data_IF_317758912158
#
_entry.id   IF_317758912158
#
_cell.length_a   1.000
_cell.length_b   1.000
_cell.length_c   1.000
_cell.angle_alpha   90.00
_cell.angle_beta   90.00
_cell.angle_gamma   90.00
#
_symmetry.space_group_name_H-M   'P 1'
#
loop_
_entity.id
_entity.type
_entity.pdbx_description
1 polymer ?
#
# COMPACT_ATOMS: atom_id res chain seq x y z
N UNK A 1 41.71 -12.13 20.03
CA UNK A 1 41.24 -11.18 19.60
C UNK A 1 39.95 -10.89 20.53
N UNK A 2 39.48 -9.79 20.97
CA UNK A 2 37.64 -9.86 21.08
C UNK A 2 37.17 -9.43 19.90
N UNK A 3 36.51 -9.95 19.18
CA UNK A 3 35.32 -10.34 18.30
C UNK A 3 33.97 -9.62 18.82
N UNK A 4 33.66 -9.80 20.25
CA UNK A 4 32.29 -9.47 20.45
C UNK A 4 31.92 -8.82 21.68
N UNK A 5 32.11 -8.04 22.75
CA UNK A 5 31.57 -7.59 23.72
C UNK A 5 32.39 -6.52 24.72
N UNK A 6 32.85 -5.46 23.88
CA UNK A 6 33.62 -5.08 24.66
C UNK A 6 32.70 -3.70 24.59
N UNK A 7 31.42 -3.13 23.73
CA UNK A 7 30.63 -2.62 23.89
C UNK A 7 29.88 -2.83 25.95
N UNK A 8 30.30 -4.07 26.24
CA UNK A 8 29.59 -4.50 27.61
C UNK A 8 30.63 -3.65 28.46
N UNK A 9 31.93 -3.92 28.46
CA UNK A 9 32.56 -3.46 28.99
C UNK A 9 33.10 -1.98 29.06
N UNK A 10 32.50 -0.95 28.35
CA UNK A 10 32.48 0.08 28.49
C UNK A 10 31.43 0.66 29.10
N UNK A 11 29.91 -0.02 28.83
CA UNK A 11 28.82 0.26 29.34
C UNK A 11 28.96 -0.26 30.83
N UNK A 12 29.79 -1.34 31.42
CA UNK A 12 30.39 -1.47 32.97
C UNK A 12 31.08 -0.77 33.91
N UNK A 13 31.92 -0.53 32.93
CA UNK A 13 33.15 0.86 33.72
C UNK A 13 32.35 2.31 33.81
N UNK A 14 30.51 2.41 33.26
CA UNK A 14 29.91 3.74 33.28
C UNK A 14 28.78 3.50 34.35
N UNK A 15 28.25 2.19 34.86
CA UNK A 15 27.31 1.81 35.23
C UNK A 15 27.47 0.76 36.04
N UNK A 16 28.16 -0.07 36.33
CA UNK A 16 28.86 -0.65 37.60
C UNK A 16 29.91 -0.66 38.83
N UNK A 17 29.53 -0.58 40.17
CA UNK A 17 30.48 -0.54 40.98
C UNK A 17 31.58 -1.45 40.88
N UNK A 18 33.15 -0.84 41.31
CA UNK A 18 34.17 -1.61 41.55
C UNK A 18 33.96 -3.34 41.20
N UNK A 19 33.09 -3.52 42.44
CA UNK A 19 33.30 -4.59 42.75
C UNK A 19 31.79 -5.76 42.36
N UNK A 20 30.98 -4.85 41.33
CA UNK A 20 30.21 -5.89 40.58
C UNK A 20 30.65 -5.49 39.42
N UNK A 21 31.72 -5.78 38.67
CA UNK A 21 32.56 -5.26 37.27
C UNK A 21 33.24 -6.96 37.24
N UNK A 22 32.17 -8.13 37.27
CA UNK A 22 32.77 -9.18 36.58
C UNK A 22 31.64 -9.88 36.24
N UNK A 23 32.55 -10.84 34.75
CA UNK A 23 31.31 -11.25 33.80
C UNK A 23 32.12 -12.55 33.71
N UNK A 24 31.32 -13.48 32.91
CA UNK A 24 31.89 -15.01 32.60
C UNK A 24 32.45 -14.55 30.99
N UNK A 25 33.38 -14.89 30.69
CA UNK A 25 34.25 -14.51 29.64
C UNK A 25 34.37 -16.34 28.56
N UNK A 26 33.89 -16.46 27.59
CA UNK A 26 34.26 -17.78 26.59
C UNK A 26 35.70 -17.46 26.19
N UNK A 27 36.36 -18.63 26.45
CA UNK A 27 37.93 -18.09 26.15
C UNK A 27 38.12 -19.55 24.74
N UNK A 28 38.23 -18.93 23.35
CA UNK A 28 38.23 -19.65 22.32
C UNK A 28 40.34 -20.06 21.69
N UNK A 29 40.07 -20.79 20.89
CA UNK A 29 41.63 -21.04 20.52
C UNK A 29 41.97 -20.36 19.01
N UNK A 30 42.77 -19.78 18.63
CA UNK A 30 43.07 -18.87 17.76
C UNK A 30 43.17 -19.75 16.47
N UNK A 31 41.93 -19.73 15.43
CA UNK A 31 42.39 -20.40 14.25
C UNK A 31 41.43 -21.77 13.88
N UNK A 32 39.90 -21.58 14.00
CA UNK A 32 39.40 -23.17 13.68
C UNK A 32 37.95 -22.49 13.41
N UNK A 33 37.70 -21.78 13.03
CA UNK A 33 36.19 -21.41 12.11
C UNK A 33 35.87 -20.31 11.74
N UNK A 34 35.77 -20.27 10.31
CA UNK A 34 34.59 -18.71 9.90
C UNK A 34 33.38 -19.04 10.32
N UNK A 35 32.92 -20.03 10.68
CA UNK A 35 31.69 -20.13 11.37
C UNK A 35 30.92 -19.51 13.21
N UNK A 36 32.54 -19.80 13.44
CA UNK A 36 32.80 -19.13 14.96
C UNK A 36 32.95 -17.55 14.71
N UNK A 37 33.59 -16.99 13.67
CA UNK A 37 34.00 -15.57 13.71
C UNK A 37 32.54 -15.11 13.15
N UNK A 38 31.43 -15.70 12.63
CA UNK A 38 29.99 -15.33 12.27
C UNK A 38 28.96 -15.50 13.07
N UNK A 39 29.25 -16.46 13.82
CA UNK A 39 28.44 -16.65 15.22
C UNK A 39 28.72 -15.33 16.20
N UNK A 40 29.92 -15.34 16.35
CA UNK A 40 30.61 -13.61 17.52
C UNK A 40 29.63 -12.60 16.12
N UNK A 41 30.10 -12.62 15.33
CA UNK A 41 29.25 -11.39 14.69
C UNK A 41 27.71 -11.41 14.61
N UNK A 42 27.26 -12.22 14.67
CA UNK A 42 25.49 -12.28 15.05
C UNK A 42 25.32 -12.01 15.93
N UNK A 43 26.28 -12.05 17.34
CA UNK A 43 25.68 -11.87 18.66
C UNK A 43 25.18 -12.94 19.40
N UNK A 44 24.89 -13.16 20.47
CA UNK A 44 24.83 -14.08 21.32
C UNK A 44 22.87 -14.02 21.15
N UNK A 45 22.37 -15.08 21.39
CA UNK A 45 21.16 -15.39 21.61
C UNK A 45 20.29 -14.35 22.61
N UNK A 46 20.69 -14.17 23.06
CA UNK A 46 19.98 -12.66 24.48
C UNK A 46 20.79 -11.31 24.21
N UNK A 47 21.20 -11.23 23.14
CA UNK A 47 21.72 -9.63 22.71
C UNK A 47 21.47 -9.14 21.16
N UNK A 48 19.71 -8.09 21.76
CA UNK A 48 18.97 -7.55 20.73
C UNK A 48 18.10 -8.27 19.86
N UNK A 49 16.90 -8.61 20.68
CA UNK A 49 15.80 -8.70 19.63
C UNK A 49 15.78 -8.69 18.60
N UNK A 50 15.93 -9.99 17.65
CA UNK A 50 16.11 -9.49 16.14
C UNK A 50 14.79 -9.39 15.76
N UNK A 51 15.13 -8.68 14.97
CA UNK A 51 13.27 -7.67 14.11
C UNK A 51 12.77 -9.25 13.00
N UNK A 52 11.73 -9.14 13.31
CA UNK A 52 11.06 -10.08 12.67
C UNK A 52 11.22 -9.85 10.92
N UNK A 53 12.00 -8.66 10.35
CA UNK A 53 12.17 -8.73 8.84
C UNK A 53 13.45 -9.81 8.85
N UNK A 54 14.67 -8.72 9.93
CA UNK A 54 15.75 -9.15 10.01
C UNK A 54 15.90 -10.73 9.77
N UNK A 55 15.04 -11.65 10.76
CA UNK A 55 14.72 -12.63 10.76
C UNK A 55 14.60 -13.43 9.03
N UNK A 56 13.27 -12.88 8.69
CA UNK A 56 13.58 -13.22 7.41
C UNK A 56 14.42 -12.90 6.04
N UNK A 57 15.55 -11.72 6.26
CA UNK A 57 15.94 -11.14 5.73
C UNK A 57 17.55 -12.61 6.02
N UNK A 58 17.99 -13.01 6.69
CA UNK A 58 18.99 -13.92 6.96
C UNK A 58 18.25 -15.72 6.50
N UNK A 59 17.08 -16.01 6.84
CA UNK A 59 16.42 -17.29 6.34
C UNK A 59 16.71 -16.86 5.03
N UNK A 60 16.60 -16.08 4.09
CA UNK A 60 16.68 -15.84 2.50
C UNK A 60 17.65 -16.10 2.22
N UNK A 61 18.95 -14.87 2.90
CA UNK A 61 20.24 -14.98 2.55
C UNK A 61 20.80 -16.67 2.59
N UNK A 62 20.83 -17.45 3.90
CA UNK A 62 21.18 -18.45 4.25
C UNK A 62 20.72 -19.43 3.20
N UNK A 63 19.66 -19.63 2.94
CA UNK A 63 18.80 -20.13 1.60
C UNK A 63 19.51 -20.41 0.28
N UNK A 64 19.62 -18.96 -0.13
CA UNK A 64 20.49 -18.64 -1.14
C UNK A 64 22.01 -19.14 -1.37
N UNK A 65 22.79 -19.23 0.04
CA UNK A 65 23.91 -19.52 0.16
C UNK A 65 24.27 -21.06 0.40
N UNK A 66 23.28 -21.96 -0.03
CA UNK A 66 22.96 -23.07 0.56
C UNK A 66 23.44 -24.09 2.40
N UNK A 67 23.90 -22.65 2.80
CA UNK A 67 23.76 -22.96 4.63
C UNK A 67 22.71 -23.08 5.18
N UNK A 68 22.42 -24.83 5.15
CA UNK A 68 20.92 -25.22 5.51
C UNK A 68 20.83 -25.07 7.52
N UNK A 69 22.04 -25.51 7.77
CA UNK A 69 22.00 -25.23 9.22
C UNK A 69 21.53 -23.68 9.99
N UNK A 70 21.78 -22.61 9.58
CA UNK A 70 22.35 -21.57 9.72
C UNK A 70 20.57 -20.85 9.45
N UNK A 71 20.12 -21.27 7.94
CA UNK A 71 18.46 -21.40 7.89
C UNK A 71 17.72 -21.99 8.98
N UNK A 72 17.76 -23.05 9.07
CA UNK A 72 16.84 -23.61 10.12
C UNK A 72 17.61 -23.21 11.43
N UNK A 73 18.51 -22.57 11.93
CA UNK A 73 18.44 -21.82 13.50
C UNK A 73 17.58 -20.83 13.57
N UNK A 74 17.74 -19.97 11.98
CA UNK A 74 16.85 -18.55 11.86
C UNK A 74 15.43 -19.08 12.22
N UNK A 75 14.61 -20.10 11.52
CA UNK A 75 13.57 -20.51 11.90
C UNK A 75 13.10 -20.59 13.38
N UNK A 76 14.14 -21.18 13.86
CA UNK A 76 13.83 -21.25 15.69
C UNK A 76 13.18 -20.16 16.07
N UNK A 77 13.56 -19.11 15.47
CA UNK A 77 13.40 -17.55 16.56
C UNK A 77 11.75 -17.14 16.01
N UNK A 78 11.15 -17.80 15.04
CA UNK A 78 9.61 -17.29 14.77
C UNK A 78 8.50 -18.00 15.51
N UNK A 79 7.96 -17.44 15.36
CA UNK A 79 6.71 -17.92 16.37
C UNK A 79 5.56 -19.61 15.77
N UNK A 80 5.13 -19.69 15.91
CA UNK A 80 4.69 -21.22 15.32
C UNK A 80 3.22 -20.38 14.36
N UNK A 81 3.02 -19.61 14.29
CA UNK A 81 2.04 -18.60 13.68
C UNK A 81 3.04 -18.12 12.15
N UNK A 82 3.99 -17.50 12.94
CA UNK A 82 5.30 -16.77 11.21
C UNK A 82 5.42 -18.01 10.60
N UNK A 83 6.32 -18.63 11.35
CA UNK A 83 6.67 -20.08 10.69
C UNK A 83 5.45 -20.81 9.47
N UNK A 84 4.26 -20.88 9.58
CA UNK A 84 3.42 -21.01 9.04
C UNK A 84 3.19 -19.99 7.86
N UNK A 85 3.02 -18.99 7.91
CA UNK A 85 2.79 -17.93 7.33
C UNK A 85 3.91 -18.06 6.53
N UNK A 86 5.28 -18.05 6.57
CA UNK A 86 6.21 -17.64 5.65
C UNK A 86 6.53 -19.19 5.07
N UNK A 87 5.82 -19.97 5.22
CA UNK A 87 6.03 -21.43 4.70
C UNK A 87 5.07 -21.39 4.25
N UNK A 88 3.84 -20.94 3.54
CA UNK A 88 3.07 -20.44 2.56
C UNK A 88 3.48 -19.88 1.93
N UNK A 89 4.33 -18.46 2.34
CA UNK A 89 4.62 -17.08 1.00
C UNK A 89 5.85 -17.97 0.60
N UNK A 90 6.91 -18.46 1.09
CA UNK A 90 7.88 -18.88 0.35
C UNK A 90 8.00 -19.95 -1.09
N UNK A 91 6.60 -21.03 -1.19
CA UNK A 91 6.00 -21.53 -2.57
C UNK A 91 5.79 -20.77 -3.26
N UNK A 92 5.50 -19.87 -3.33
CA UNK A 92 5.33 -18.42 -4.13
C UNK A 92 5.99 -17.97 -4.90
N UNK A 93 6.52 -18.57 -5.96
CA UNK A 93 8.02 -17.95 -6.71
C UNK A 93 8.19 -16.60 -6.94
N UNK A 94 6.96 -16.00 -7.54
CA UNK A 94 6.89 -14.01 -7.68
C UNK A 94 7.37 -13.73 -6.95
N UNK A 95 6.24 -13.44 -5.47
CA UNK A 95 6.40 -12.86 -4.39
C UNK A 95 8.22 -13.74 -3.38
N UNK A 96 8.47 -14.31 -3.25
CA UNK A 96 9.75 -14.94 -2.88
C UNK A 96 10.92 -13.96 -3.85
N UNK A 97 10.65 -14.34 -4.95
CA UNK A 97 11.86 -13.39 -6.11
C UNK A 97 11.82 -12.15 -5.61
N UNK A 98 10.44 -11.34 -5.34
CA UNK A 98 10.29 -10.00 -5.34
C UNK A 98 11.29 -9.65 -4.32
N UNK A 99 10.96 -10.30 -2.98
CA UNK A 99 11.83 -10.46 -1.58
C UNK A 99 13.14 -10.23 -1.84
N UNK A 100 13.29 -11.71 -2.62
CA UNK A 100 15.07 -11.91 -2.42
C UNK A 100 15.47 -10.90 -3.69
N UNK A 101 15.20 -10.07 -4.09
CA UNK A 101 15.55 -8.78 -5.46
C UNK A 101 15.77 -7.76 -3.94
N UNK A 102 15.55 -7.65 -2.73
CA UNK A 102 15.43 -6.34 -1.88
C UNK A 102 16.88 -6.95 -0.85
N UNK A 103 17.49 -8.03 -0.88
CA UNK A 103 17.98 -8.59 -0.08
C UNK A 103 18.91 -7.57 0.21
N UNK A 104 19.72 -7.17 -1.10
CA UNK A 104 21.00 -6.25 -1.10
C UNK A 104 21.15 -4.62 -0.14
N UNK A 105 19.89 -4.39 0.52
CA UNK A 105 19.71 -3.08 1.27
C UNK A 105 19.00 -3.97 2.55
N UNK A 106 19.64 -3.89 3.34
CA UNK A 106 19.76 -5.14 4.56
C UNK A 106 19.10 -3.82 5.64
N UNK A 107 19.05 -2.41 5.43
CA UNK A 107 18.43 -1.50 6.28
C UNK A 107 16.88 -1.41 6.27
N UNK A 108 16.59 -2.14 5.05
CA UNK A 108 14.85 -2.02 4.79
C UNK A 108 14.18 -2.81 5.29
N UNK A 109 14.57 -4.32 6.25
CA UNK A 109 14.39 -5.31 6.67
C UNK A 109 13.99 -5.03 8.30
N UNK A 110 14.63 -3.94 9.07
CA UNK A 110 14.08 -4.07 10.31
C UNK A 110 13.35 -3.57 10.91
N UNK A 111 12.32 -3.12 9.75
CA UNK A 111 10.82 -2.30 9.83
C UNK A 111 9.67 -3.30 9.73
N UNK A 112 9.80 -4.21 9.01
CA UNK A 112 9.10 -5.40 8.60
C UNK A 112 8.27 -5.66 9.93
N UNK A 113 7.01 -5.89 10.01
CA UNK A 113 6.79 -7.18 10.62
C UNK A 113 5.62 -8.47 10.19
N UNK A 114 6.24 -9.58 10.02
CA UNK A 114 6.45 -10.89 9.83
C UNK A 114 4.45 -11.15 10.28
N UNK A 115 4.06 -10.30 11.44
CA UNK A 115 2.91 -10.74 12.06
C UNK A 115 1.73 -10.36 11.08
N UNK A 116 2.12 -9.35 9.99
CA UNK A 116 1.02 -8.72 9.06
C UNK A 116 0.87 -9.52 7.48
N UNK A 117 2.02 -10.85 7.47
CA UNK A 117 1.90 -11.46 6.62
C UNK A 117 0.71 -12.81 5.88
N UNK A 118 0.10 -12.66 6.93
CA UNK A 118 -0.83 -13.22 6.85
C UNK A 118 -2.32 -12.65 6.04
N UNK A 119 -1.42 -11.45 6.00
CA UNK A 119 -3.24 -10.25 4.95
C UNK A 119 -2.87 -10.69 4.03
N UNK A 120 -1.36 -10.18 3.32
CA UNK A 120 -0.99 -11.05 2.08
C UNK A 120 -1.22 -12.03 1.31
N UNK A 121 -1.37 -13.52 2.35
CA UNK A 121 -1.80 -14.43 1.98
C UNK A 121 -3.01 -14.38 1.97
N UNK A 122 -4.30 -13.77 2.55
CA UNK A 122 -5.44 -14.61 2.31
C UNK A 122 -5.97 -13.54 1.67
N UNK A 123 -5.53 -12.01 1.23
CA UNK A 123 -6.28 -11.40 0.06
C UNK A 123 -5.92 -11.75 -1.39
N UNK A 124 -4.96 -12.49 -1.52
CA UNK A 124 -4.65 -13.03 -3.04
C UNK A 124 -4.92 -11.59 -3.88
N UNK A 125 -4.10 -10.51 -3.81
CA UNK A 125 -3.53 -9.72 -4.59
C UNK A 125 -2.00 -10.07 -4.83
N UNK A 126 -1.38 -10.93 -5.02
CA UNK A 126 -0.14 -11.30 -5.11
C UNK A 126 0.54 -10.52 -6.55
N UNK A 127 0.08 -10.12 -7.38
CA UNK A 127 0.52 -9.32 -8.59
C UNK A 127 0.60 -7.77 -7.81
N UNK A 128 -0.30 -7.68 -7.40
CA UNK A 128 0.24 -6.12 -7.24
C UNK A 128 0.79 -5.91 -5.49
N UNK A 129 1.01 -6.79 -4.81
CA UNK A 129 2.03 -7.04 -4.04
C UNK A 129 3.42 -6.86 -4.71
N UNK A 130 3.45 -7.85 -5.65
CA UNK A 130 4.75 -7.91 -6.34
C UNK A 130 5.36 -6.84 -6.78
N UNK A 131 4.31 -6.09 -7.57
CA UNK A 131 4.76 -4.37 -7.99
C UNK A 131 4.74 -3.71 -7.41
N UNK A 132 4.42 -3.69 -6.04
CA UNK A 132 5.18 -2.69 -5.38
C UNK A 132 5.93 -2.86 -4.48
N UNK A 133 6.82 -4.13 -3.87
CA UNK A 133 7.71 -4.62 -4.18
C UNK A 133 9.17 -4.02 -5.19
N UNK A 134 9.08 -4.29 -6.23
CA UNK A 134 9.48 -3.98 -7.37
C UNK A 134 9.84 -2.75 -7.56
N UNK A 135 8.35 -1.74 -6.56
CA UNK A 135 8.59 -0.14 -6.84
C UNK A 135 10.12 0.37 -5.92
N UNK A 136 9.56 -0.70 -5.01
CA UNK A 136 10.37 -0.56 -3.96
C UNK A 136 12.22 -0.57 -4.11
N UNK A 137 12.13 -1.88 -5.06
CA UNK A 137 13.28 -2.04 -5.33
C UNK A 137 13.89 -0.98 -6.48
N UNK A 138 12.70 -0.93 -7.57
CA UNK A 138 13.29 0.13 -8.56
C UNK A 138 13.78 1.82 -7.63
N UNK A 139 12.69 2.17 -7.33
CA UNK A 139 13.66 3.87 -6.32
C UNK A 139 14.58 3.41 -5.23
N UNK A 140 15.40 2.22 -4.90
CA UNK A 140 16.42 2.35 -3.66
C UNK A 140 17.60 1.90 -4.87
N UNK A 141 17.04 1.47 -5.58
CA UNK A 141 18.43 1.29 -7.02
C UNK A 141 18.61 2.76 -7.63
N UNK A 142 17.67 3.35 -7.70
CA UNK A 142 18.05 4.91 -8.27
C UNK A 142 18.77 5.75 -7.18
N UNK A 143 18.17 5.68 -6.16
CA UNK A 143 19.18 6.20 -4.99
C UNK A 143 20.20 5.60 -4.69
N UNK A 144 20.84 4.41 -5.11
CA UNK A 144 21.90 3.93 -4.84
C UNK A 144 22.39 4.19 -6.05
N UNK A 145 22.51 5.33 -7.06
CA UNK A 145 22.82 5.14 -8.46
C UNK A 145 23.68 3.80 -8.45
N UNK A 146 23.61 2.67 -8.68
CA UNK A 146 24.29 1.27 -9.04
C UNK A 146 25.54 1.32 -8.20
N UNK A 147 25.98 2.55 -7.07
CA UNK A 147 27.01 2.55 -5.90
C UNK A 147 27.10 1.47 -4.66
N UNK A 148 27.74 0.78 -5.26
CA UNK A 148 28.20 -0.57 -3.56
C UNK A 148 28.33 0.11 -2.42
N UNK A 149 29.25 1.23 -2.45
CA UNK A 149 29.52 1.87 -1.32
C UNK A 149 28.24 2.66 -0.32
N UNK A 150 27.22 3.00 -1.73
CA UNK A 150 25.76 3.53 -1.24
C UNK A 150 25.31 2.59 -0.58
N UNK A 151 24.73 1.64 -1.30
CA UNK A 151 23.53 0.13 -1.04
C UNK A 151 24.67 0.03 0.40
N UNK A 152 25.98 -0.14 0.66
CA UNK A 152 26.45 -0.74 1.88
C UNK A 152 25.85 0.56 3.06
N UNK A 153 26.09 1.46 3.04
CA UNK A 153 25.60 2.63 3.43
C UNK A 153 24.06 2.88 3.80
N UNK A 154 23.19 2.29 3.17
CA UNK A 154 21.76 1.90 3.39
C UNK A 154 21.42 1.50 4.66
N UNK A 155 21.66 2.01 6.03
CA UNK A 155 21.49 1.64 7.11
C UNK A 155 19.84 1.02 7.46
N UNK A 156 19.25 1.25 8.63
CA UNK A 156 18.05 1.13 8.92
C UNK A 156 17.63 2.50 9.66
N UNK A 157 18.88 3.33 9.79
CA UNK A 157 18.46 5.03 10.04
C UNK A 157 18.47 5.40 8.95
N UNK A 158 19.06 5.70 7.86
CA UNK A 158 19.00 6.08 6.63
C UNK A 158 18.22 5.68 6.01
N UNK A 159 16.94 4.54 5.97
CA UNK A 159 15.98 3.92 5.36
C UNK A 159 15.13 5.48 6.04
N UNK A 160 14.82 4.99 7.61
CA UNK A 160 13.49 5.77 8.79
C UNK A 160 13.84 6.98 8.20
N UNK A 161 15.02 7.71 7.65
CA UNK A 161 15.24 9.72 7.67
C UNK A 161 14.21 9.49 6.07
N UNK A 162 14.36 8.41 5.52
CA UNK A 162 13.82 9.28 4.01
C UNK A 162 12.74 8.19 3.62
N UNK A 163 12.66 7.29 3.91
CA UNK A 163 10.89 6.69 4.17
C UNK A 163 9.94 7.65 3.74
N UNK A 164 8.76 7.85 2.97
CA UNK A 164 7.42 8.47 3.23
C UNK A 164 7.56 10.51 2.74
N UNK A 165 9.31 10.30 2.26
CA UNK A 165 9.55 11.20 1.94
C UNK A 165 9.25 11.94 0.41
N UNK A 166 8.42 12.44 0.04
CA UNK A 166 8.42 12.94 -1.40
C UNK A 166 9.25 14.32 -1.72
N UNK A 167 10.59 14.65 -1.51
CA UNK A 167 11.43 15.65 -2.39
C UNK A 167 11.45 16.32 -3.96
N UNK A 168 10.87 15.19 -4.43
CA UNK A 168 10.78 15.92 -5.74
C UNK A 168 9.15 16.78 -6.22
N UNK A 169 8.54 16.94 -4.43
CA UNK A 169 7.13 17.62 -4.88
C UNK A 169 7.55 18.46 -3.47
N UNK A 170 8.02 18.08 -2.66
CA UNK A 170 7.92 18.73 -1.40
C UNK A 170 9.67 19.36 -1.44
N UNK A 171 9.32 20.83 -0.74
CA UNK A 171 10.12 21.94 -0.87
C UNK A 171 10.53 21.32 1.20
N UNK A 172 9.56 21.28 1.43
CA UNK A 172 9.81 20.99 3.26
C UNK A 172 10.96 19.35 3.42
N UNK A 173 10.70 18.51 2.50
CA UNK A 173 11.14 17.08 2.49
C UNK A 173 12.64 17.49 1.87
N UNK A 174 13.00 18.18 0.73
CA UNK A 174 13.75 18.07 -0.14
C UNK A 174 14.73 19.34 0.92
N UNK A 175 14.49 20.32 1.63
CA UNK A 175 14.94 21.06 2.59
C UNK A 175 15.43 20.06 3.99
N UNK A 176 14.94 19.27 4.34
CA UNK A 176 15.43 18.15 5.38
C UNK A 176 16.11 17.33 4.88
N UNK A 177 16.07 16.80 3.53
CA UNK A 177 17.07 15.89 3.23
C UNK A 177 18.93 16.60 2.87
N UNK A 178 18.23 17.94 2.62
CA UNK A 178 19.71 18.28 2.30
C UNK A 178 20.38 18.87 3.58
N UNK A 179 19.84 19.34 4.52
CA UNK A 179 20.43 19.48 6.06
C UNK A 179 20.67 18.55 6.68
N UNK A 180 20.03 17.01 6.67
CA UNK A 180 20.18 15.84 7.16
C UNK A 180 22.02 15.08 6.26
N UNK A 181 21.78 15.60 5.27
CA UNK A 181 22.95 15.22 4.20
C UNK A 181 24.48 16.01 4.45
N UNK A 182 24.43 17.21 4.55
CA UNK A 182 25.27 18.63 4.98
C UNK A 182 25.65 17.75 6.63
N UNK A 183 24.93 17.84 7.55
CA UNK A 183 25.09 17.59 8.68
C UNK A 183 25.71 16.01 8.87
N UNK A 184 25.80 15.31 7.73
CA UNK A 184 26.43 13.31 8.03
C UNK A 184 25.41 12.91 8.80
N UNK A 185 24.34 13.11 8.85
CA UNK A 185 23.70 11.88 10.07
C UNK A 185 22.99 11.26 8.75
N UNK A 186 22.53 11.69 7.23
CA UNK A 186 21.94 10.84 6.05
C UNK A 186 23.66 10.44 5.27
N UNK A 187 23.18 8.89 5.01
CA UNK A 187 25.05 8.48 4.31
C UNK A 187 26.02 8.83 4.95
N UNK A 188 25.92 8.19 6.63
CA UNK A 188 27.72 9.13 6.89
C UNK A 188 28.50 8.50 6.16
N UNK A 189 28.51 6.99 5.92
CA UNK A 189 29.65 5.92 4.94
C UNK A 189 30.05 6.82 3.49
N UNK A 190 29.29 7.28 2.87
CA UNK A 190 29.64 7.96 2.23
C UNK A 190 30.96 8.94 2.34
N UNK A 191 32.07 9.01 2.03
CA UNK A 191 33.10 9.57 1.97
C UNK A 191 33.65 10.75 1.02
N UNK A 192 32.84 10.17 -0.26
CA UNK A 192 33.03 10.94 -2.07
C UNK A 192 32.28 12.35 -1.79
N UNK A 193 32.66 12.81 -1.96
CA UNK A 193 31.91 13.97 -2.59
C UNK A 193 31.16 13.97 -3.59
N UNK A 194 31.83 13.21 -4.95
CA UNK A 194 30.80 13.59 -5.99
C UNK A 194 29.88 12.31 -5.82
N UNK A 195 29.97 11.27 -4.99
CA UNK A 195 29.03 9.95 -4.56
C UNK A 195 28.22 11.12 -3.62
N UNK A 196 28.35 11.63 -2.32
CA UNK A 196 27.80 12.29 -2.12
C UNK A 196 26.47 13.29 -2.66
N UNK A 197 27.34 14.46 -3.97
CA UNK A 197 26.62 14.95 -4.77
C UNK A 197 25.28 14.02 -6.15
N UNK A 198 25.73 13.30 -6.20
CA UNK A 198 24.82 12.25 -7.16
C UNK A 198 23.98 11.62 -6.20
N UNK A 199 24.17 11.05 -4.54
CA UNK A 199 23.31 10.54 -4.02
C UNK A 199 21.87 11.35 -3.60
N UNK A 200 22.54 12.73 -3.53
CA UNK A 200 21.42 13.92 -3.53
C UNK A 200 20.69 14.52 -4.44
N UNK A 201 21.42 14.37 -5.41
CA UNK A 201 19.90 14.73 -6.74
C UNK A 201 19.60 13.86 -6.99
N UNK A 202 19.93 12.32 -6.82
CA UNK A 202 18.80 11.17 -7.12
C UNK A 202 17.64 11.28 -6.11
N UNK A 203 18.23 11.04 -4.86
CA UNK A 203 16.99 11.68 -4.08
C UNK A 203 15.97 12.65 -4.20
N UNK A 204 16.64 13.93 -4.58
CA UNK A 204 15.97 15.04 -4.75
C UNK A 204 14.88 14.51 -5.93
N UNK A 205 14.74 14.04 -6.91
CA UNK A 205 13.97 13.69 -7.90
C UNK A 205 12.74 12.56 -7.49
N UNK A 206 13.10 11.97 -6.27
CA UNK A 206 11.98 10.83 -5.59
C UNK A 206 11.13 11.18 -5.38
N UNK A 207 9.64 10.91 -5.96
CA UNK A 207 8.42 10.62 -5.21
C UNK A 207 8.38 10.56 -4.12
N UNK A 208 7.06 10.02 -3.39
CA UNK A 208 6.96 9.30 -1.91
C UNK A 208 8.23 8.27 -2.02
N UNK A 209 9.26 8.18 -0.63
CA UNK A 209 10.10 6.95 -0.99
C UNK A 209 9.65 5.99 0.04
N UNK A 210 9.22 4.55 -1.16
CA UNK A 210 8.76 3.70 -0.69
C UNK A 210 9.57 2.79 0.53
N UNK A 211 9.52 1.95 1.30
CA UNK A 211 10.10 1.09 2.33
C UNK A 211 9.09 -0.17 2.57
N UNK A 212 9.98 -1.65 3.13
CA UNK A 212 9.35 -2.39 3.60
C UNK A 212 8.25 -2.21 4.70
N UNK A 213 8.50 -1.38 5.47
CA UNK A 213 7.24 -0.93 6.37
C UNK A 213 6.32 -0.18 5.51
N UNK A 214 6.64 0.86 4.51
CA UNK A 214 5.17 1.39 3.84
C UNK A 214 4.58 0.51 3.20
N UNK A 215 5.05 -0.76 2.80
CA UNK A 215 4.14 -1.72 2.17
C UNK A 215 3.47 -2.19 2.97
N UNK A 216 3.78 -2.90 3.83
CA UNK A 216 2.69 -3.53 5.11
C UNK A 216 2.07 -2.52 5.63
N UNK A 217 2.36 -1.48 5.91
CA UNK A 217 1.09 -0.20 6.55
C UNK A 217 0.05 -0.35 5.13
N UNK A 218 0.58 0.00 3.94
CA UNK A 218 -0.17 -0.05 2.99
C UNK A 218 -1.09 -1.04 2.32
N UNK A 219 -0.35 -2.29 2.48
CA UNK A 219 -1.28 -3.87 2.54
C UNK A 219 -2.58 -3.62 3.63
N UNK A 220 -2.73 -2.96 4.85
CA UNK A 220 -3.48 -3.10 5.75
C UNK A 220 -4.53 -2.35 5.26
N UNK A 221 -4.43 -1.49 4.01
CA UNK A 221 -5.47 -0.34 3.11
C UNK A 221 -6.46 -1.24 2.12
N UNK A 222 -4.86 -1.86 1.38
CA UNK A 222 -5.41 -2.54 0.38
C UNK A 222 -6.75 -3.95 0.90
N UNK A 223 -6.17 -4.39 2.07
CA UNK A 223 -7.13 -5.74 2.04
C UNK A 223 -8.15 -4.85 2.53
N UNK A 224 -8.39 -3.95 2.90
CA UNK A 224 -9.85 -3.86 3.41
C UNK A 224 -10.90 -3.28 1.70
N UNK A 225 -10.37 -3.15 0.36
CA UNK A 225 -10.37 -2.72 -0.27
C UNK A 225 -10.64 -4.15 -1.30
N UNK A 226 -9.74 -4.96 -1.25
CA UNK A 226 -9.91 -6.39 -1.71
C UNK A 226 -10.89 -7.07 -1.65
N UNK A 227 -11.79 -7.16 -0.78
CA UNK A 227 -12.65 -6.98 0.43
C UNK A 227 -14.01 -7.48 -1.00
N UNK A 228 -14.17 -6.07 -1.59
CA UNK A 228 -14.83 -5.55 -2.22
C UNK A 228 -15.21 -6.35 -3.41
N UNK A 229 -13.82 -6.95 -4.29
CA UNK A 229 -13.75 -7.58 -5.16
C UNK A 229 -15.00 -8.88 -5.24
N UNK A 230 -14.53 -9.95 -3.73
CA UNK A 230 -15.05 -10.91 -3.88
C UNK A 230 -16.51 -10.91 -4.22
N UNK A 231 -17.44 -9.41 -3.80
CA UNK A 231 -18.62 -9.33 -4.26
C UNK A 231 -19.14 -9.67 -6.10
N UNK A 232 -17.90 -9.22 -6.77
CA UNK A 232 -18.18 -9.67 -8.38
C UNK A 232 -17.14 -10.24 -8.85
N UNK A 233 -16.50 -11.02 -7.63
CA UNK A 233 -15.72 -12.20 -8.55
C UNK A 233 -16.15 -13.58 -7.88
N UNK A 234 -17.34 -13.26 -6.86
CA UNK A 234 -17.68 -14.66 -6.01
C UNK A 234 -17.22 -15.40 -5.55
N UNK A 235 -16.49 -17.19 -5.97
CA UNK A 235 -15.98 -17.64 -5.32
C UNK A 235 -14.05 -17.71 -6.10
N UNK A 236 -13.68 -16.32 -5.82
CA UNK A 236 -12.42 -17.57 -6.66
C UNK A 236 -11.14 -18.25 -6.81
N UNK A 237 -10.55 -18.53 -7.40
CA UNK A 237 -9.83 -19.70 -7.81
C UNK A 237 -8.43 -19.34 -7.74
N UNK A 238 -8.30 -18.32 -7.54
CA UNK A 238 -6.62 -17.53 -8.08
C UNK A 238 -6.26 -16.43 -7.32
N UNK A 239 -5.82 -15.84 -7.74
CA UNK A 239 -5.56 -13.98 -7.40
C UNK A 239 -6.96 -13.01 -8.03
N UNK A 240 -6.60 -12.00 -7.13
CA UNK A 240 -7.71 -11.08 -7.58
C UNK A 240 -7.72 -10.10 -9.57
N UNK A 241 -6.56 -10.20 -9.29
CA UNK A 241 -5.93 -9.87 -10.64
C UNK A 241 -6.47 -10.80 -11.85
N UNK A 242 -6.11 -12.21 -11.73
CA UNK A 242 -6.33 -13.24 -12.27
C UNK A 242 -7.51 -13.41 -12.87
N UNK A 243 -8.51 -13.49 -11.80
CA UNK A 243 -9.98 -13.93 -11.56
C UNK A 243 -10.41 -12.28 -12.84
N UNK A 244 -10.19 -11.39 -12.04
CA UNK A 244 -10.58 -9.64 -12.85
C UNK A 244 -10.24 -9.95 -14.28
N UNK A 245 -9.11 -10.66 -14.64
CA UNK A 245 -8.89 -10.85 -15.96
C UNK A 245 -9.50 -11.99 -17.24
N UNK A 246 -10.12 -12.77 -16.73
CA UNK A 246 -10.92 -13.40 -16.86
C UNK A 246 -12.46 -12.79 -17.17
N UNK A 247 -13.16 -12.05 -16.35
CA UNK A 247 -14.29 -11.09 -16.23
C UNK A 247 -13.94 -10.53 -17.40
N UNK A 248 -12.72 -10.25 -17.83
CA UNK A 248 -13.10 -9.02 -19.09
C UNK A 248 -13.47 -9.57 -20.50
N UNK A 249 -14.62 -9.45 -21.25
CA UNK A 249 -15.54 -9.57 -22.11
C UNK A 249 -15.36 -8.61 -23.60
N UNK A 250 -14.74 -7.33 -22.93
CA UNK A 250 -14.88 -6.50 -24.48
C UNK A 250 -13.44 -7.47 -25.51
N UNK A 251 -13.56 -7.43 -26.84
CA UNK A 251 -12.23 -7.96 -27.51
C UNK A 251 -11.70 -6.68 -27.79
N UNK A 252 -10.49 -6.96 -28.59
CA UNK A 252 -9.95 -6.03 -29.02
C UNK A 252 -9.77 -5.24 -30.49
N UNK A 253 -10.62 -5.61 -31.40
CA UNK A 253 -11.37 -5.79 -32.71
C UNK A 253 -12.30 -4.91 -32.49
N UNK A 254 -13.17 -4.67 -31.76
CA UNK A 254 -14.44 -4.09 -32.42
C UNK A 254 -14.90 -2.90 -31.48
N UNK A 255 -13.54 -2.69 -30.77
CA UNK A 255 -13.78 -1.25 -29.72
C UNK A 255 -12.19 -0.67 -29.74
N UNK A 256 -12.45 -0.07 -30.42
CA UNK A 256 -11.47 1.14 -29.94
C UNK A 256 -11.18 2.46 -29.13
N UNK A 257 -12.68 2.53 -28.08
CA UNK A 257 -12.76 3.11 -27.48
C UNK A 257 -12.69 2.95 -25.77
N UNK A 258 -11.97 3.33 -25.22
CA UNK A 258 -11.75 2.97 -23.63
C UNK A 258 -12.97 3.67 -22.86
N UNK A 259 -13.31 3.48 -21.76
CA UNK A 259 -14.01 4.61 -20.81
C UNK A 259 -13.07 4.89 -19.60
N UNK A 260 -12.97 6.61 -19.56
CA UNK A 260 -12.46 6.99 -18.12
C UNK A 260 -13.54 7.48 -17.67
N UNK A 261 -13.92 7.38 -16.16
CA UNK A 261 -14.79 7.74 -15.24
C UNK A 261 -14.10 8.94 -14.55
N UNK A 262 -15.05 10.19 -15.29
CA UNK A 262 -14.45 11.54 -14.69
C UNK A 262 -14.89 11.65 -12.84
N UNK A 263 -16.14 11.25 -13.05
CA UNK A 263 -17.23 11.62 -11.57
C UNK A 263 -17.85 10.28 -11.93
N UNK A 264 -18.41 10.35 -10.70
CA UNK A 264 -19.54 8.90 -10.50
C UNK A 264 -20.63 9.15 -11.53
N UNK A 265 -20.38 7.98 -12.49
CA UNK A 265 -21.47 7.93 -13.63
C UNK A 265 -21.53 8.74 -14.68
N UNK A 266 -20.50 9.43 -14.93
CA UNK A 266 -20.14 10.60 -15.98
C UNK A 266 -18.71 9.81 -16.43
N UNK A 267 -18.67 9.85 -18.22
CA UNK A 267 -17.16 8.81 -18.85
C UNK A 267 -16.89 9.39 -20.00
N UNK A 268 -15.55 10.00 -19.99
CA UNK A 268 -15.16 9.85 -21.04
C UNK A 268 -14.41 9.25 -21.97
N UNK A 269 -14.74 8.99 -23.47
CA UNK A 269 -14.25 7.73 -24.12
C UNK A 269 -12.75 8.73 -24.52
N UNK A 270 -11.32 7.28 -24.21
CA UNK A 270 -10.31 7.62 -24.71
C UNK A 270 -9.74 6.09 -25.57
N UNK A 271 -8.97 6.98 -26.56
CA UNK A 271 -8.49 5.91 -27.80
C UNK A 271 -7.06 5.01 -26.94
N UNK A 272 -7.64 3.36 -27.65
CA UNK A 272 -6.78 2.76 -26.75
C UNK A 272 -6.73 1.06 -27.26
N UNK A 273 -6.06 0.27 -26.58
CA UNK A 273 -6.16 -1.56 -26.89
C UNK A 273 -7.41 -1.96 -25.86
N UNK A 274 -7.45 -3.49 -26.37
CA UNK A 274 -7.85 -4.07 -24.91
C UNK A 274 -7.14 -4.31 -23.90
N UNK A 275 -5.90 -4.60 -23.79
CA UNK A 275 -4.79 -4.58 -22.79
C UNK A 275 -4.60 -3.26 -22.04
N UNK A 276 -4.98 -2.13 -22.62
CA UNK A 276 -4.85 -1.21 -21.62
C UNK A 276 -6.60 -1.09 -21.07
N UNK A 277 -7.29 -0.84 -21.95
CA UNK A 277 -9.06 -1.36 -21.58
C UNK A 277 -9.38 -1.94 -20.08
N UNK A 278 -8.70 -3.19 -20.25
CA UNK A 278 -8.34 -4.02 -19.18
C UNK A 278 -7.75 -3.69 -17.60
N UNK A 279 -6.64 -3.22 -18.10
CA UNK A 279 -5.99 -2.71 -16.75
C UNK A 279 -6.65 -1.71 -16.48
N UNK A 280 -6.88 -0.73 -17.32
CA UNK A 280 -7.44 0.73 -16.91
C UNK A 280 -8.80 0.80 -16.47
N UNK A 281 -9.52 -0.75 -16.68
CA UNK A 281 -11.15 -0.61 -16.15
C UNK A 281 -10.51 -1.16 -14.65
N UNK A 282 -9.53 -2.39 -14.63
CA UNK A 282 -9.64 -2.77 -13.51
C UNK A 282 -8.48 -1.86 -12.50
N UNK A 283 -8.01 -0.99 -12.84
CA UNK A 283 -7.58 0.33 -12.04
C UNK A 283 -8.84 1.18 -11.49
N UNK A 284 -9.41 1.59 -12.50
CA UNK A 284 -10.94 2.59 -11.97
C UNK A 284 -11.70 1.85 -11.01
N UNK A 285 -12.03 0.52 -10.79
CA UNK A 285 -12.62 -0.37 -10.09
C UNK A 285 -12.07 -0.08 -8.86
N UNK A 286 -10.30 -0.38 -8.23
CA UNK A 286 -10.11 -0.26 -7.18
C UNK A 286 -10.11 1.21 -6.74
N UNK A 287 -10.23 2.34 -7.77
CA UNK A 287 -10.10 3.67 -7.61
C UNK A 287 -11.91 3.82 -6.84
N UNK A 288 -12.58 2.98 -7.53
CA UNK A 288 -13.87 3.31 -6.80
C UNK A 288 -13.93 2.50 -5.85
N UNK A 289 -13.64 1.34 -5.25
CA UNK A 289 -13.55 0.93 -3.79
C UNK A 289 -12.68 1.71 -2.92
N UNK A 290 -11.88 2.17 -3.04
CA UNK A 290 -10.72 3.20 -2.52
C UNK A 290 -11.99 4.20 -1.97
N UNK A 291 -12.41 5.19 -2.76
CA UNK A 291 -13.21 5.92 -2.73
C UNK A 291 -14.81 5.85 -1.37
N UNK A 292 -15.16 4.41 -1.69
CA UNK A 292 -16.29 4.02 -0.99
C UNK A 292 -15.96 3.33 -0.12
N UNK A 293 -14.76 2.59 0.42
CA UNK A 293 -14.85 1.38 1.15
C UNK A 293 -15.29 1.30 2.60
N UNK A 294 -15.41 2.43 2.89
CA UNK A 294 -16.48 2.55 4.53
C UNK A 294 -17.84 2.47 4.16
N UNK A 295 -18.46 2.34 3.02
CA UNK A 295 -19.53 2.22 2.58
C UNK A 295 -20.35 0.91 1.76
N UNK A 296 -18.76 0.34 1.41
CA UNK A 296 -18.99 -0.88 1.49
C UNK A 296 -18.81 -2.13 2.29
N UNK A 297 -17.91 -1.85 3.00
CA UNK A 297 -17.36 -3.02 3.96
C UNK A 297 -17.30 -2.81 5.55
N UNK A 298 -17.05 -3.65 6.23
CA UNK A 298 -17.02 -3.20 7.50
C UNK A 298 -15.60 -2.83 8.12
N UNK A 299 -15.28 -1.61 7.61
CA UNK A 299 -14.19 -1.14 7.97
C UNK A 299 -13.97 0.33 7.66
N UNK A 300 -13.43 0.75 9.05
CA UNK A 300 -13.30 2.55 8.38
C UNK A 300 -12.10 3.19 8.36
N UNK A 301 -12.59 4.66 8.23
CA UNK A 301 -10.86 5.63 8.24
C UNK A 301 -10.45 5.07 9.17
N UNK A 302 -9.15 5.75 9.48
CA UNK A 302 -8.35 6.14 11.21
C UNK A 302 -8.82 7.62 11.51
N UNK A 303 -9.47 7.09 13.16
CA UNK A 303 -9.55 8.28 13.44
C UNK A 303 -8.50 9.37 13.61
N UNK A 304 -9.18 10.27 13.25
CA UNK A 304 -8.39 11.96 14.00
C UNK A 304 -7.72 11.78 15.10
N UNK A 305 -6.89 12.63 15.64
CA UNK A 305 -6.30 12.58 17.20
C UNK A 305 -7.29 13.25 17.81
N UNK A 306 -7.53 13.15 18.95
CA UNK A 306 -8.60 13.95 19.97
C UNK A 306 -9.94 13.83 19.70
N UNK A 307 -10.03 12.71 18.50
CA UNK A 307 -11.52 12.29 18.25
C UNK A 307 -12.12 10.96 18.47
N UNK A 308 -13.51 10.82 18.52
CA UNK A 308 -13.64 9.52 18.14
C UNK A 308 -13.45 8.51 17.27
N UNK A 309 -13.41 7.01 17.66
CA UNK A 309 -12.93 5.86 16.73
C UNK A 309 -14.60 5.97 15.76
N UNK A 310 -14.19 6.91 14.48
CA UNK A 310 -15.46 6.36 13.17
C UNK A 310 -16.31 4.74 13.44
N UNK A 311 -17.43 4.89 13.29
CA UNK A 311 -18.11 3.10 13.58
C UNK A 311 -18.55 3.52 11.87
N UNK A 312 -18.35 1.80 12.64
CA UNK A 312 -18.57 0.52 11.16
C UNK A 312 -20.15 1.41 10.50
N UNK A 313 -20.23 1.45 9.13
CA UNK A 313 -21.48 1.52 9.01
C UNK A 313 -22.05 0.29 8.03
N UNK A 314 -23.65 0.24 8.08
CA UNK A 314 -23.92 -0.65 7.11
C UNK A 314 -23.43 -0.90 5.55
N UNK A 315 -23.12 -1.69 5.35
CA UNK A 315 -23.35 -1.49 3.75
C UNK A 315 -24.04 -0.96 2.94
N UNK A 316 -23.72 -0.06 2.18
CA UNK A 316 -24.87 0.86 1.15
C UNK A 316 -25.12 -0.11 0.00
N UNK A 317 -26.49 -0.26 -0.54
CA UNK A 317 -26.93 -1.28 -1.56
C UNK A 317 -26.30 0.01 -2.70
N UNK A 318 -26.71 0.99 -2.70
CA UNK A 318 -26.41 2.18 -3.89
C UNK A 318 -25.11 1.83 -3.99
N UNK A 319 -23.97 1.69 -3.37
CA UNK A 319 -22.70 1.94 -3.99
C UNK A 319 -22.12 0.73 -4.53
N UNK A 320 -22.83 -0.75 -3.90
CA UNK A 320 -22.72 -2.15 -4.37
C UNK A 320 -23.50 -1.86 -5.76
N UNK A 321 -24.61 -1.63 -6.01
CA UNK A 321 -25.19 -1.51 -7.58
C UNK A 321 -24.27 -0.90 -8.37
N UNK A 322 -23.62 0.92 -7.85
CA UNK A 322 -22.89 1.51 -8.03
C UNK A 322 -21.52 0.68 -8.66
N UNK A 323 -20.77 -0.10 -7.95
CA UNK A 323 -19.70 -0.75 -8.20
C UNK A 323 -19.75 -1.57 -9.36
N UNK A 324 -20.82 -2.49 -9.72
CA UNK A 324 -21.30 -3.21 -10.69
C UNK A 324 -21.64 -2.40 -11.84
N UNK A 325 -22.50 -1.94 -11.51
CA UNK A 325 -22.34 -0.91 -12.73
C UNK A 325 -21.39 -0.38 -13.60
N UNK A 326 -20.30 0.18 -12.68
CA UNK A 326 -19.26 0.52 -13.25
C UNK A 326 -18.52 -0.45 -13.80
N UNK A 327 -18.43 -2.11 -13.26
CA UNK A 327 -17.90 -3.17 -13.64
C UNK A 327 -18.26 -3.31 -15.05
N UNK A 328 -19.72 -3.36 -15.40
CA UNK A 328 -20.29 -3.56 -16.54
C UNK A 328 -19.84 -2.73 -17.45
N UNK A 329 -19.68 -1.19 -17.41
CA UNK A 329 -19.14 -0.24 -18.26
C UNK A 329 -18.26 -0.34 -18.51
N UNK A 330 -16.92 -0.61 -17.48
CA UNK A 330 -16.05 -1.01 -18.01
C UNK A 330 -15.54 -2.75 -18.96
N UNK A 331 -17.01 -3.45 -19.25
CA UNK A 331 -16.05 -4.54 -19.72
C UNK A 331 -15.88 -5.71 -18.81
N UNK A 332 -16.67 -5.45 -17.69
CA UNK A 332 -16.23 -6.88 -17.27
C UNK A 332 -17.38 -7.46 -16.69
N UNK A 333 -17.55 -8.83 -16.59
CA UNK A 333 -19.22 -9.15 -16.92
C UNK A 333 -19.03 -10.87 -15.90
N UNK A 334 -19.97 -10.79 -15.32
CA UNK A 334 -20.05 -12.31 -14.12
C UNK A 334 -21.33 -12.25 -13.78
N UNK A 335 -22.24 -13.50 -12.98
CA UNK A 335 -23.02 -13.59 -12.45
C UNK A 335 -23.45 -12.87 -11.64
N UNK A 336 -21.85 -12.66 -10.65
CA UNK A 336 -22.16 -12.22 -9.57
C UNK A 336 -22.42 -10.38 -9.32
N UNK A 337 -22.07 -9.93 -11.00
CA UNK A 337 -22.32 -8.75 -11.32
C UNK A 337 -23.41 -8.88 -11.71
N UNK A 338 -24.36 -9.48 -12.62
CA UNK A 338 -25.51 -9.59 -13.20
C UNK A 338 -26.70 -9.13 -11.74
N UNK A 339 -26.11 -10.09 -10.66
CA UNK A 339 -27.11 -10.30 -9.29
C UNK A 339 -26.94 -9.03 -8.77
N UNK A 340 -25.80 -8.45 -8.48
CA UNK A 340 -26.17 -7.04 -8.14
C UNK A 340 -26.69 -6.08 -8.75
N UNK A 341 -27.03 -6.13 -10.44
CA UNK A 341 -27.52 -4.93 -11.03
C UNK A 341 -29.24 -5.96 -11.38
N UNK A 342 -29.96 -6.31 -10.86
CA UNK A 342 -30.93 -6.93 -11.11
C UNK A 342 -31.93 -6.26 -10.19
N UNK A 343 -31.83 -5.54 -9.22
CA UNK A 343 -32.67 -4.17 -8.31
C UNK A 343 -32.06 -3.65 -8.23
N UNK A 344 -32.20 -2.52 -8.80
CA UNK A 344 -32.17 -1.19 -8.52
C UNK A 344 -32.13 -0.91 -7.12
N UNK A 345 -31.30 -0.16 -6.29
CA UNK A 345 -32.30 -0.01 -4.75
C UNK A 345 -32.37 1.65 -5.03
N UNK A 346 -32.74 2.27 -5.69
CA UNK A 346 -33.36 3.54 -6.22
C UNK A 346 -35.13 3.10 -6.49
N UNK A 347 -34.92 2.20 -7.60
CA UNK A 347 -36.21 1.60 -7.88
C UNK A 347 -37.19 1.10 -6.59
N UNK A 348 -36.30 0.17 -5.87
CA UNK A 348 -37.11 -0.83 -4.68
C UNK A 348 -37.22 0.26 -3.67
N UNK A 349 -36.40 1.58 -3.22
CA UNK A 349 -36.72 2.46 -2.41
C UNK A 349 -37.80 3.58 -2.75
N UNK A 350 -38.42 4.11 -4.14
CA UNK A 350 -39.35 4.45 -4.78
C UNK A 350 -40.72 3.52 -4.51
N UNK A 351 -40.55 2.50 -4.91
CA UNK A 351 -41.90 1.12 -4.46
C UNK A 351 -41.69 1.11 -3.27
N UNK A 352 -41.07 1.26 -1.66
CA UNK A 352 -41.78 1.24 -0.69
C UNK A 352 -41.88 2.52 -0.35
N UNK A 353 -41.43 3.85 -0.93
CA UNK A 353 -41.85 4.74 -0.54
C UNK A 353 -43.78 4.83 -1.35
N UNK A 354 -43.44 4.63 -2.08
CA UNK A 354 -45.22 4.87 -2.89
C UNK A 354 -45.96 3.94 -2.14
N UNK A 355 -45.83 2.39 -2.06
CA UNK A 355 -46.66 1.58 -1.17
C UNK A 355 -46.55 1.97 0.40
N UNK A 356 -46.07 2.86 1.18
CA UNK A 356 -46.26 3.33 2.16
C UNK A 356 -46.76 4.65 2.15
N UNK A 357 -46.94 5.23 1.06
CA UNK A 357 -47.71 6.55 1.11
C UNK A 357 -49.28 5.96 0.50
N UNK A 358 -49.27 5.36 -0.25
CA UNK A 358 -50.17 5.14 -0.84
C UNK A 358 -50.51 3.61 -0.63
N UNK A 359 -51.54 3.28 0.64
CA UNK A 359 -51.59 1.63 0.95
C UNK A 359 -52.55 1.21 -0.23
N UNK A 360 -52.43 -0.29 -0.57
CA UNK A 360 -53.46 -1.01 -1.74
C UNK A 360 -54.47 -1.28 -1.02
N UNK A 361 -55.00 -0.79 0.00
CA UNK A 361 -56.08 -1.03 0.49
C UNK A 361 -57.48 0.52 0.27
N UNK A 362 -56.28 0.99 0.09
CA UNK A 362 -56.69 2.65 0.16
C UNK A 362 -56.74 3.24 -1.57
N UNK A 363 -56.06 2.94 -2.28
CA UNK A 363 -55.56 3.06 -3.62
C UNK A 363 -55.74 2.46 -4.36
N UNK A 364 -56.67 2.52 -5.64
CA UNK A 364 -56.35 1.73 -6.83
C UNK A 364 -55.36 2.22 -7.61
N UNK A 365 -54.01 1.87 -7.80
CA UNK A 365 -53.20 1.62 -8.57
C UNK A 365 -53.11 0.48 -9.35
N UNK A 366 -53.01 0.99 -10.91
CA UNK A 366 -52.46 -0.44 -11.42
C UNK A 366 -51.04 -0.61 -11.60
N UNK A 367 -50.38 -1.86 -12.17
CA UNK A 367 -49.21 -2.30 -11.97
C UNK A 367 -48.62 -1.27 -12.96
N UNK A 368 -48.74 -0.95 -14.37
CA UNK A 368 -48.45 0.28 -15.00
C UNK A 368 -48.02 1.95 -14.48
N UNK A 369 -49.24 2.20 -13.76
CA UNK A 369 -49.03 3.67 -13.28
C UNK A 369 -48.04 3.30 -12.16
N UNK A 370 -47.69 2.35 -10.98
CA UNK A 370 -47.14 1.57 -10.02
C UNK A 370 -45.67 1.72 -10.81
N UNK A 371 -45.20 1.52 -11.58
CA UNK A 371 -44.05 1.19 -12.71
C UNK A 371 -43.94 2.73 -13.31
N UNK A 372 -44.50 3.21 -13.94
CA UNK A 372 -44.53 4.43 -14.46
C UNK A 372 -44.21 5.82 -12.89
N UNK A 373 -44.68 6.10 -11.99
CA UNK A 373 -44.40 6.11 -11.20
C UNK A 373 -42.79 6.06 -10.26
N UNK A 374 -42.45 4.50 -10.23
CA UNK A 374 -41.05 4.40 -9.84
C UNK A 374 -40.19 4.74 -10.63
N UNK A 375 -40.32 4.34 -11.93
CA UNK A 375 -39.33 5.38 -12.93
C UNK A 375 -38.85 7.00 -13.13
N UNK A 376 -40.49 7.32 -12.71
CA UNK A 376 -40.01 9.24 -12.44
C UNK A 376 -39.38 9.39 -11.19
N UNK A 377 -39.57 8.68 -10.17
CA UNK A 377 -38.96 9.05 -9.00
C UNK A 377 -37.13 8.31 -8.98
N UNK A 378 -37.12 7.19 -9.61
CA UNK A 378 -35.91 6.81 -9.91
C UNK A 378 -35.31 7.92 -10.40
N UNK A 379 -36.16 8.18 -12.07
CA UNK A 379 -35.11 9.59 -12.49
C UNK A 379 -34.83 10.91 -11.66
N UNK A 380 -35.91 11.11 -10.93
CA UNK A 380 -35.71 12.45 -10.24
C UNK A 380 -34.31 12.32 -9.07
N UNK A 381 -34.32 10.87 -8.38
CA UNK A 381 -33.24 10.68 -7.97
C UNK A 381 -31.70 10.87 -8.52
N UNK A 382 -31.62 10.18 -9.39
CA UNK A 382 -30.73 10.35 -10.56
C UNK A 382 -30.08 11.64 -11.14
N UNK A 383 -31.67 12.46 -11.29
CA UNK A 383 -31.09 13.73 -11.81
C UNK A 383 -30.61 14.92 -10.68
N UNK A 384 -30.29 14.35 -9.20
CA UNK A 384 -29.48 15.15 -8.05
C UNK A 384 -28.22 15.13 -8.35
N UNK A 385 -27.64 15.94 -8.60
CA UNK A 385 -25.97 16.04 -8.44
C UNK A 385 -25.50 15.45 -7.53
N UNK A 386 -24.95 14.57 -7.65
CA UNK A 386 -23.68 14.50 -6.54
C UNK A 386 -22.83 15.47 -5.87
N UNK A 387 -21.91 15.44 -5.17
CA UNK A 387 -21.49 16.27 -4.46
C UNK A 387 -19.88 16.18 -5.43
N UNK A 388 -20.19 17.07 -6.19
CA UNK A 388 -19.35 17.48 -7.50
C UNK A 388 -17.80 17.82 -7.05
N UNK A 389 -16.99 17.79 -7.86
CA UNK A 389 -15.83 18.86 -7.67
C UNK A 389 -16.26 20.28 -8.01
N UNK A 390 -15.70 21.32 -7.34
CA UNK A 390 -16.48 22.74 -7.52
C UNK A 390 -15.44 22.75 -8.83
N UNK A 391 -16.42 23.41 -9.84
CA UNK A 391 -15.56 23.83 -11.16
C UNK A 391 -14.74 24.98 -10.76
N UNK A 392 -13.37 24.33 -11.41
CA UNK A 392 -12.14 25.52 -11.07
C UNK A 392 -11.51 25.18 -10.58
N UNK A 393 -11.48 24.02 -9.23
CA UNK A 393 -10.37 23.98 -8.09
C UNK A 393 -10.03 22.46 -8.75
N UNK A 394 -8.63 22.18 -9.11
CA UNK A 394 -8.73 21.25 -9.15
C UNK A 394 -7.76 20.36 -8.20
N UNK A 395 -7.56 19.19 -8.09
CA UNK A 395 -6.60 18.37 -7.07
C UNK A 395 -5.74 18.93 -6.51
N UNK A 396 -5.80 19.40 -4.89
CA UNK A 396 -4.74 19.90 -4.59
C UNK A 396 -3.61 18.90 -4.38
N UNK A 397 -2.26 18.77 -4.62
CA UNK A 397 -1.55 17.63 -4.10
C UNK A 397 -0.45 18.27 -3.63
N UNK A 398 -0.08 19.40 -3.84
CA UNK A 398 0.37 20.21 -3.23
C UNK A 398 0.33 21.39 -2.15
N UNK A 399 0.33 21.85 -1.02
CA UNK A 399 0.04 23.24 -0.27
C UNK A 399 0.70 24.25 -1.25
N UNK A 400 0.00 25.65 -1.14
CA UNK A 400 0.99 26.80 -1.67
C UNK A 400 1.82 27.29 -0.42
N UNK A 401 0.98 27.26 0.96
CA UNK A 401 1.97 27.69 1.85
C UNK A 401 1.11 26.64 2.98
N UNK A 402 1.69 27.13 4.24
CA UNK A 402 1.74 25.90 5.41
C UNK A 402 2.22 24.59 5.18
N UNK A 403 1.95 23.79 6.73
CA UNK A 403 2.24 22.40 6.58
C UNK A 403 1.49 21.44 5.82
N UNK A 404 1.81 20.70 4.48
CA UNK A 404 1.21 19.14 4.24
C UNK A 404 0.79 18.16 5.04
N UNK A 405 0.41 17.39 4.22
CA UNK A 405 0.39 16.00 5.16
C UNK A 405 1.48 15.42 5.86
N UNK A 406 1.28 15.26 7.38
CA UNK A 406 2.63 14.81 7.89
C UNK A 406 2.71 13.21 7.78
N UNK A 407 4.33 13.49 7.86
CA UNK A 407 5.11 12.10 7.15
C UNK A 407 4.60 11.05 7.85
N UNK A 408 4.56 10.76 9.30
CA UNK A 408 3.76 9.33 9.57
C UNK A 408 2.59 9.00 9.18
N UNK A 409 1.94 9.90 8.32
CA UNK A 409 0.23 9.74 8.21
C UNK A 409 0.47 9.51 6.17
N UNK A 410 1.24 9.81 5.77
CA UNK A 410 1.64 8.92 4.36
C UNK A 410 1.56 8.01 3.70
N UNK A 411 1.09 6.95 4.87
CA UNK A 411 0.91 5.62 4.35
C UNK A 411 -0.43 4.85 5.21
N UNK A 412 -0.60 3.55 4.78
CA UNK A 412 -1.49 2.94 5.05
C UNK A 412 -2.95 3.38 5.03
N UNK A 413 -3.82 2.88 5.72
CA UNK A 413 -5.24 3.41 5.81
C UNK A 413 -4.77 5.15 5.61
N UNK A 414 -6.25 5.66 5.10
CA UNK A 414 -6.34 7.01 5.24
C UNK A 414 -6.49 7.07 6.71
N UNK A 415 -6.91 8.47 7.28
CA UNK A 415 -7.37 8.99 8.47
C UNK A 415 -8.61 9.75 7.99
N UNK A 416 -10.02 9.81 8.34
CA UNK A 416 -10.81 9.87 8.44
C UNK A 416 -11.25 11.45 7.62
N UNK A 417 -10.37 12.48 8.03
CA UNK A 417 -10.79 14.12 6.87
C UNK A 417 -9.93 14.00 5.68
N UNK A 418 -8.88 13.16 5.77
CA UNK A 418 -7.96 12.91 4.83
C UNK A 418 -9.05 12.20 3.72
N UNK A 419 -9.71 11.12 3.87
CA UNK A 419 -10.34 9.93 3.42
C UNK A 419 -11.38 10.72 2.72
N UNK A 420 -12.08 11.80 3.33
CA UNK A 420 -13.64 12.44 3.30
C UNK A 420 -13.44 13.51 1.80
N UNK A 421 -11.93 14.42 2.05
CA UNK A 421 -11.40 14.85 0.60
C UNK A 421 -10.85 14.36 -0.26
N UNK A 422 -10.22 13.27 -0.08
CA UNK A 422 -9.51 12.91 -1.72
C UNK A 422 -10.55 11.94 -2.22
N UNK A 423 -11.41 11.64 -1.59
CA UNK A 423 -12.33 10.83 -2.07
C UNK A 423 -13.05 11.15 -3.17
N UNK A 424 -13.27 12.29 -3.38
CA UNK A 424 -14.04 13.63 -4.35
C UNK A 424 -12.91 13.90 -5.79
N UNK A 425 -11.56 13.32 -5.48
CA UNK A 425 -10.44 13.29 -6.49
C UNK A 425 -9.73 11.98 -6.80
N UNK A 426 -9.85 10.75 -6.37
CA UNK A 426 -9.70 9.47 -6.64
C UNK A 426 -10.28 9.34 -7.96
N UNK A 427 -9.93 9.56 -9.26
CA UNK A 427 -10.44 9.60 -10.37
C UNK A 427 -9.27 9.04 -11.16
N UNK A 428 -9.04 8.55 -12.26
CA UNK A 428 -7.77 7.83 -13.03
C UNK A 428 -7.09 9.24 -13.53
N UNK A 429 -7.56 10.13 -14.32
CA UNK A 429 -7.49 11.36 -15.08
C UNK A 429 -6.74 11.99 -14.09
N UNK A 430 -7.15 12.56 -13.08
CA UNK A 430 -6.77 13.27 -11.60
C UNK A 430 -5.40 13.03 -11.31
N UNK A 431 -5.43 11.32 -10.83
CA UNK A 431 -4.31 11.32 -10.60
C UNK A 431 -2.83 11.19 -11.14
N UNK A 432 -3.44 10.91 -12.59
CA UNK A 432 -2.71 10.74 -13.99
C UNK A 432 -1.91 12.17 -14.13
N UNK A 433 -2.59 12.97 -13.25
CA UNK A 433 -2.15 14.94 -13.31
C UNK A 433 -0.13 14.77 -13.31
N UNK A 434 0.26 15.91 -13.93
CA UNK A 434 1.45 16.50 -13.96
C UNK A 434 2.36 16.40 -12.40
N UNK A 435 3.88 16.82 -12.50
CA UNK A 435 4.28 16.21 -11.22
C UNK A 435 4.04 17.36 -10.58
N UNK A 436 3.46 18.10 -9.05
CA UNK A 436 3.59 19.46 -8.66
C UNK A 436 4.44 19.91 -8.23
N UNK A 437 4.99 20.73 -7.95
CA UNK A 437 5.94 21.59 -6.86
C UNK A 437 5.56 22.44 -6.10
N UNK A 438 5.48 22.58 -4.50
CA UNK A 438 4.65 23.28 -3.63
C UNK A 438 6.13 22.96 -2.08
N UNK A 439 5.04 23.73 -1.46
CA UNK A 439 5.75 23.77 0.04
C UNK A 439 6.10 22.27 0.89
N UNK A 440 4.60 21.64 0.65
CA UNK A 440 4.92 20.34 1.06
C UNK A 440 3.63 19.55 0.44
N UNK A 441 3.79 18.35 0.28
CA UNK A 441 2.70 17.02 -0.12
C UNK A 441 1.46 17.38 0.72
N UNK A 442 0.16 16.85 -0.22
CA UNK A 442 -1.11 17.07 0.55
C UNK A 442 -1.48 15.22 1.01
N UNK A 443 -2.26 15.00 1.80
CA UNK A 443 -3.33 13.18 1.88
C UNK A 443 -3.70 12.65 0.38
N UNK A 444 -3.82 13.72 -0.19
CA UNK A 444 -4.04 13.27 -2.35
C UNK A 444 -2.89 12.50 -2.73
N UNK A 445 -1.78 13.59 -2.55
CA UNK A 445 -0.51 13.30 -2.88
C UNK A 445 -0.18 12.17 -2.72
N UNK A 446 0.10 11.98 -1.24
CA UNK A 446 0.27 10.16 -0.65
C UNK A 446 -0.66 9.17 -1.14
N UNK A 447 -1.86 9.36 -1.27
CA UNK A 447 -2.79 8.38 -1.80
C UNK A 447 -2.70 7.88 -2.93
N UNK A 448 -2.06 9.36 -3.25
CA UNK A 448 -1.98 9.18 -5.40
C UNK A 448 -0.59 8.17 -5.34
N UNK A 449 0.45 8.28 -4.79
CA UNK A 449 1.79 7.61 -4.55
C UNK A 449 1.47 5.93 -3.80
N UNK A 450 0.58 5.76 -2.87
CA UNK A 450 -0.05 4.59 -2.60
C UNK A 450 -0.57 3.54 -3.58
N UNK A 451 -1.95 4.13 -4.46
CA UNK A 451 -2.08 3.57 -5.31
C UNK A 451 -1.21 3.37 -7.05
N UNK A 452 -0.48 4.19 -6.81
CA UNK A 452 0.76 4.01 -7.94
C UNK A 452 2.16 2.82 -7.44
N UNK A 453 1.95 2.57 -6.02
CA UNK A 453 2.79 1.67 -5.75
C UNK A 453 2.14 0.38 -5.70
N UNK A 454 0.83 0.00 -6.19
CA UNK A 454 0.40 -0.83 -5.97
C UNK A 454 0.17 -1.51 -7.98
N UNK A 455 -0.21 -0.43 -8.52
CA UNK A 455 -1.15 -0.57 -9.86
C UNK A 455 -0.18 0.12 -10.58
N UNK A 456 0.87 0.65 -10.85
CA UNK A 456 1.90 1.03 -11.43
C UNK A 456 1.62 2.35 -12.35
N UNK A 457 2.05 3.19 -12.90
CA UNK A 457 1.77 4.51 -13.75
C UNK A 457 2.01 4.52 -15.36
#
# INVERSE_FOLDING_TARGET
>A
ECLHGQHRILAANQYLEPDSRWWEVDLYDKGKSPTLQQYFHNGYTNSKCTSDGEILWRIRLYSRSGQRDLEQDMWCYLSTSKRKDLRQLLPNGALRKAFDDLLHWPGLWPSMRLGTLHRLLTMRCDEEAVRYLQHIRNIWTRICTDRANVVAGTDRKTIEMLQLRAPCASNADRKYIEQEMDSKLLFPTITDISDCKAVRESIQQMRQIPSLFTFFEDLKYLEYCAKAFHSIIGSPQGTIHECMSHLYTRDGLTHSHLLVELQDGTFRECTGNATDGREFGYQQLWLYVMRHFPEMVAATPRKENGKTKPEIKEPDPRIWHGFATLARHLGFDSDAIATLLETDPDEKAAREFLHSSRPPGQYSITPSELQNNICQISRILKSMSTRGQIPGQGPALVTSDGSGEVVSRRCGRPFQRSHEYDRDYMYIDLLYCAEPEGVDITSLYSRREVFFAFFGR
#
